data_IF_838127159674
#
_entry.id   IF_838127159674
#
_cell.length_a   1.000
_cell.length_b   1.000
_cell.length_c   1.000
_cell.angle_alpha   90.00
_cell.angle_beta   90.00
_cell.angle_gamma   90.00
#
_symmetry.space_group_name_H-M   'P 1'
#
loop_
_entity.id
_entity.type
_entity.pdbx_description
1 polymer ?
#
# COMPACT_ATOMS: atom_id res chain seq x y z
N UNK A 1 48.38 -13.58 -11.67
CA UNK A 1 48.76 -12.60 -11.22
C UNK A 1 48.64 -10.89 -11.56
N UNK A 2 47.90 -10.64 -10.91
CA UNK A 2 47.89 -9.23 -11.05
C UNK A 2 46.55 -8.56 -12.13
N UNK A 3 45.79 -8.28 -11.81
CA UNK A 3 45.39 -6.95 -11.15
C UNK A 3 45.48 -5.46 -11.89
N UNK A 4 44.20 -4.77 -12.14
CA UNK A 4 43.78 -3.48 -11.71
C UNK A 4 44.16 -2.58 -12.94
N UNK A 5 42.61 -1.85 -13.42
CA UNK A 5 42.36 -0.84 -13.77
C UNK A 5 42.33 0.02 -15.49
N UNK A 6 41.24 0.43 -16.21
CA UNK A 6 40.64 1.68 -16.09
C UNK A 6 39.62 1.82 -17.06
N UNK A 7 39.06 2.81 -16.26
CA UNK A 7 37.46 3.26 -16.54
C UNK A 7 37.63 4.64 -17.35
N UNK A 8 36.65 4.44 -18.51
CA UNK A 8 36.30 5.91 -18.80
C UNK A 8 35.08 5.64 -19.81
N UNK A 9 34.39 6.48 -18.81
CA UNK A 9 32.79 7.17 -19.46
C UNK A 9 33.12 7.83 -20.62
N UNK A 10 32.03 7.33 -21.81
CA UNK A 10 31.64 8.81 -22.61
C UNK A 10 29.92 8.49 -22.58
N UNK A 11 29.60 9.56 -21.95
CA UNK A 11 28.09 10.43 -22.31
C UNK A 11 27.71 10.85 -23.46
N UNK A 12 27.14 10.43 -24.37
CA UNK A 12 25.99 11.51 -25.06
C UNK A 12 25.18 11.23 -25.10
N UNK A 13 23.99 11.48 -24.77
CA UNK A 13 22.62 12.54 -24.83
C UNK A 13 21.93 12.00 -26.36
N UNK A 14 20.37 11.57 -25.98
CA UNK A 14 19.58 12.20 -26.68
C UNK A 14 18.35 11.25 -26.17
N UNK A 15 17.41 12.12 -25.38
CA UNK A 15 16.51 12.64 -25.50
C UNK A 15 15.33 12.59 -25.98
N UNK A 16 14.08 12.80 -25.90
CA UNK A 16 12.46 12.86 -26.14
C UNK A 16 11.98 10.93 -25.79
N UNK A 17 11.41 10.50 -24.59
CA UNK A 17 9.87 10.70 -24.73
C UNK A 17 9.43 11.09 -23.19
N UNK A 18 8.80 12.16 -23.21
CA UNK A 18 8.18 12.53 -22.02
C UNK A 18 6.76 12.44 -22.35
N UNK A 19 6.03 12.01 -21.57
CA UNK A 19 4.52 11.73 -21.97
C UNK A 19 3.61 11.17 -20.92
N UNK A 20 3.78 11.16 -19.67
CA UNK A 20 2.27 11.32 -18.95
C UNK A 20 2.70 10.52 -17.55
N UNK A 21 3.22 11.09 -16.63
CA UNK A 21 3.14 10.62 -15.66
C UNK A 21 4.04 11.65 -14.74
N UNK A 22 3.19 12.72 -14.58
CA UNK A 22 3.51 13.72 -13.14
C UNK A 22 1.86 14.23 -12.60
N UNK A 23 1.91 13.96 -11.41
CA UNK A 23 1.21 14.52 -10.43
C UNK A 23 0.48 14.08 -8.85
N UNK A 24 0.74 12.28 -8.52
CA UNK A 24 0.58 12.18 -7.45
C UNK A 24 0.88 11.40 -6.62
N UNK A 25 2.93 11.24 -6.89
CA UNK A 25 3.63 10.52 -6.14
C UNK A 25 4.79 11.33 -4.87
N UNK A 26 4.72 12.35 -5.55
CA UNK A 26 5.58 13.24 -4.71
C UNK A 26 5.18 14.22 -3.64
N UNK A 27 3.95 13.85 -3.10
CA UNK A 27 3.70 14.59 -1.68
C UNK A 27 4.06 13.56 -0.65
N UNK A 28 3.89 12.08 -1.00
CA UNK A 28 4.38 11.46 0.40
C UNK A 28 6.03 11.30 0.85
N UNK A 29 7.03 12.07 0.15
CA UNK A 29 8.35 12.07 0.21
C UNK A 29 8.90 13.04 1.06
N UNK A 30 7.93 14.31 1.17
CA UNK A 30 8.06 15.81 1.50
C UNK A 30 8.23 15.61 3.13
N UNK A 31 7.20 14.79 3.58
CA UNK A 31 6.97 14.51 4.95
C UNK A 31 7.85 14.04 6.01
N UNK A 32 8.42 12.81 5.92
CA UNK A 32 9.52 11.83 6.04
C UNK A 32 10.68 12.26 6.70
N UNK A 33 11.24 13.43 5.58
CA UNK A 33 12.98 13.27 5.37
C UNK A 33 13.48 14.26 5.98
N UNK A 34 12.85 15.36 7.10
CA UNK A 34 13.42 16.23 7.44
C UNK A 34 13.14 16.50 9.22
N UNK A 35 14.09 16.60 10.76
CA UNK A 35 14.49 16.84 11.64
C UNK A 35 14.73 18.11 11.63
N UNK A 36 13.90 19.29 11.28
CA UNK A 36 14.62 20.75 11.46
C UNK A 36 14.89 21.10 12.68
N UNK A 37 16.53 20.94 12.69
CA UNK A 37 17.16 21.23 13.92
C UNK A 37 16.62 23.03 14.16
N UNK A 38 16.51 23.55 15.58
CA UNK A 38 15.90 24.72 15.83
C UNK A 38 17.03 25.99 15.69
N UNK A 39 16.30 27.35 15.01
CA UNK A 39 17.37 28.10 15.55
C UNK A 39 15.85 29.16 15.38
N UNK A 40 16.48 30.22 16.17
CA UNK A 40 15.87 31.22 16.98
C UNK A 40 14.95 32.31 16.61
N UNK A 41 13.91 32.55 17.34
CA UNK A 41 13.28 33.43 17.20
C UNK A 41 13.10 34.84 16.05
N UNK A 42 12.15 35.09 15.16
CA UNK A 42 11.14 36.09 14.93
C UNK A 42 10.29 35.87 15.10
N UNK A 43 9.85 36.84 15.88
CA UNK A 43 8.50 37.18 16.20
C UNK A 43 7.47 38.07 15.55
N UNK A 44 7.06 37.46 14.50
CA UNK A 44 6.39 38.19 13.52
C UNK A 44 5.03 37.31 13.79
N UNK A 45 3.80 38.35 14.41
CA UNK A 45 2.74 37.50 14.71
C UNK A 45 2.11 37.49 13.39
N UNK A 46 1.85 36.03 12.87
CA UNK A 46 0.81 35.53 11.90
C UNK A 46 -0.09 35.70 12.27
N UNK A 47 -1.37 36.28 11.59
CA UNK A 47 -2.84 36.08 11.52
C UNK A 47 -2.81 35.23 12.03
N UNK A 48 -3.95 34.93 12.96
CA UNK A 48 -4.01 33.41 13.23
C UNK A 48 -5.08 32.80 12.06
N UNK A 49 -4.12 32.04 11.85
CA UNK A 49 -4.57 30.75 10.62
C UNK A 49 -5.60 30.29 10.99
N UNK A 50 -6.81 30.98 10.56
CA UNK A 50 -8.24 30.38 9.92
C UNK A 50 -8.46 28.70 10.45
N UNK A 51 -8.68 27.81 11.49
CA UNK A 51 -8.76 26.32 11.66
C UNK A 51 -9.20 26.21 10.20
N UNK A 52 -8.75 25.40 9.18
CA UNK A 52 -9.33 24.45 8.38
C UNK A 52 -10.23 24.11 8.79
N UNK A 53 -11.32 23.99 8.57
CA UNK A 53 -12.60 23.24 8.70
C UNK A 53 -12.74 22.06 7.92
N UNK A 54 -11.70 21.14 7.96
CA UNK A 54 -12.59 19.67 7.20
C UNK A 54 -13.26 18.98 7.47
N UNK A 55 -13.97 18.87 6.01
CA UNK A 55 -15.54 18.23 6.61
C UNK A 55 -15.23 16.64 7.25
N UNK A 56 -16.39 16.60 8.08
CA UNK A 56 -16.65 15.73 9.02
C UNK A 56 -16.67 14.44 8.65
N UNK A 57 -16.37 14.16 7.33
CA UNK A 57 -15.35 12.88 6.73
C UNK A 57 -14.03 12.44 7.10
N UNK A 58 -13.55 13.55 7.42
CA UNK A 58 -12.06 13.19 8.14
C UNK A 58 -11.62 13.04 9.76
N UNK A 59 -12.75 12.45 9.99
CA UNK A 59 -13.01 12.19 11.66
C UNK A 59 -12.84 10.30 11.82
N UNK A 60 -12.86 10.05 12.92
CA UNK A 60 -12.32 8.32 12.58
C UNK A 60 -13.67 8.12 12.36
N UNK A 61 -14.94 8.53 13.08
CA UNK A 61 -16.34 7.78 12.99
C UNK A 61 -17.03 8.23 12.02
N UNK A 62 -16.89 8.90 11.13
CA UNK A 62 -17.62 9.55 9.49
C UNK A 62 -16.72 9.32 8.82
N UNK A 63 -15.10 8.12 8.80
CA UNK A 63 -14.45 8.93 7.66
C UNK A 63 -14.98 7.57 6.86
N UNK A 64 -13.91 8.18 5.32
CA UNK A 64 -14.72 7.58 4.03
C UNK A 64 -13.60 7.46 3.49
N UNK A 65 -13.00 6.46 2.45
CA UNK A 65 -11.93 6.34 1.28
C UNK A 65 -12.57 7.81 0.34
N UNK A 66 -11.24 8.57 0.02
CA UNK A 66 -11.45 9.34 -0.81
C UNK A 66 -10.57 8.99 -2.38
N UNK A 67 -11.14 8.14 -2.95
CA UNK A 67 -10.64 7.32 -3.96
C UNK A 67 -9.94 8.64 -4.93
N UNK A 68 -11.08 9.78 -5.13
CA UNK A 68 -10.74 10.51 -6.06
C UNK A 68 -9.27 11.27 -5.76
N UNK A 69 -9.04 11.77 -4.75
CA UNK A 69 -7.64 12.56 -4.52
C UNK A 69 -6.83 11.84 -4.75
N UNK A 70 -6.34 10.68 -4.03
CA UNK A 70 -5.49 9.68 -3.78
C UNK A 70 -5.29 8.74 -5.08
N UNK A 71 -6.03 8.46 -5.85
CA UNK A 71 -6.14 7.10 -6.61
C UNK A 71 -5.69 6.21 -5.64
N UNK A 72 -5.54 5.85 -4.91
CA UNK A 72 -4.88 4.28 -4.03
C UNK A 72 -5.50 4.43 -2.56
N UNK A 73 -5.89 3.55 -2.33
CA UNK A 73 -6.09 2.67 -0.68
C UNK A 73 -5.37 3.42 0.09
N UNK A 74 -3.96 3.61 0.08
CA UNK A 74 -2.72 3.88 0.33
C UNK A 74 -2.80 5.15 0.92
N UNK A 75 -3.04 6.14 0.34
CA UNK A 75 -3.43 7.67 0.55
C UNK A 75 -4.63 8.34 1.32
N UNK A 76 -4.96 7.49 2.18
CA UNK A 76 -5.69 7.57 3.06
C UNK A 76 -5.50 8.66 3.97
N UNK A 77 -6.05 9.81 4.66
CA UNK A 77 -5.34 10.43 5.19
C UNK A 77 -7.12 10.83 6.56
N UNK A 78 -6.83 10.97 7.48
CA UNK A 78 -7.92 11.61 8.23
C UNK A 78 -6.94 13.05 9.58
N UNK A 79 -7.70 13.34 10.09
CA UNK A 79 -7.25 14.41 10.75
C UNK A 79 -7.58 14.09 12.08
N UNK A 80 -6.00 13.71 12.97
CA UNK A 80 -5.95 13.30 14.29
C UNK A 80 -5.12 14.10 14.46
N UNK A 81 -5.55 14.29 16.22
CA UNK A 81 -4.88 15.30 16.94
C UNK A 81 -4.22 17.04 16.60
N UNK A 82 -5.47 17.31 15.64
CA UNK A 82 -4.91 18.66 14.76
C UNK A 82 -3.96 18.11 13.50
N UNK A 83 -3.48 17.51 13.19
CA UNK A 83 -2.44 16.88 12.27
C UNK A 83 -3.51 16.14 10.96
N UNK A 84 -2.79 16.43 9.49
CA UNK A 84 -3.70 15.14 8.53
C UNK A 84 -2.64 14.37 8.85
N UNK A 85 -3.06 12.60 9.18
CA UNK A 85 -1.91 11.56 9.61
C UNK A 85 -2.19 10.73 8.26
N UNK A 86 -1.93 9.69 8.01
CA UNK A 86 -1.78 8.89 7.21
C UNK A 86 -2.66 7.89 8.08
N UNK A 87 -3.82 6.93 8.06
CA UNK A 87 -5.19 5.84 8.40
C UNK A 87 -3.95 5.17 8.71
N UNK A 88 -2.76 4.74 7.54
CA UNK A 88 -2.03 3.40 8.60
C UNK A 88 -1.04 3.54 9.01
N UNK A 89 -0.76 4.84 9.30
CA UNK A 89 -0.35 5.06 10.89
C UNK A 89 -0.56 5.47 12.05
N UNK A 90 -1.76 5.24 12.42
CA UNK A 90 -2.92 5.81 13.45
C UNK A 90 -2.38 4.24 14.15
N UNK A 91 -2.67 4.63 15.66
CA UNK A 91 -2.57 3.52 16.39
C UNK A 91 -3.67 2.20 16.19
N UNK A 92 -3.32 1.17 16.40
CA UNK A 92 -4.41 -0.18 15.51
C UNK A 92 -6.03 0.13 16.18
N UNK A 93 -6.67 0.73 17.19
CA UNK A 93 -7.65 1.00 17.41
C UNK A 93 -8.07 2.19 17.10
N UNK A 94 -7.54 2.66 16.92
CA UNK A 94 -7.66 4.45 15.91
C UNK A 94 -8.17 3.58 14.28
N UNK A 95 -7.07 3.32 14.37
CA UNK A 95 -7.04 2.55 12.70
C UNK A 95 -8.22 1.90 12.39
N UNK A 96 -8.78 1.16 13.18
CA UNK A 96 -9.79 0.21 13.14
C UNK A 96 -11.19 0.70 12.78
N UNK A 97 -11.00 1.75 13.81
CA UNK A 97 -12.27 2.79 13.85
C UNK A 97 -12.58 3.69 12.40
N UNK A 98 -11.21 3.81 11.63
CA UNK A 98 -11.58 4.44 10.74
C UNK A 98 -11.80 3.81 9.41
N UNK A 99 -11.48 2.46 9.48
CA UNK A 99 -11.51 1.17 8.12
C UNK A 99 -13.11 0.87 8.72
N UNK A 100 -13.76 0.48 9.71
CA UNK A 100 -14.77 -0.01 9.77
C UNK A 100 -16.02 1.31 9.53
N UNK A 101 -15.38 2.78 9.67
CA UNK A 101 -16.40 3.48 8.65
C UNK A 101 -16.27 3.67 7.76
N UNK A 102 -14.61 3.52 6.94
CA UNK A 102 -15.03 4.05 5.36
C UNK A 102 -15.41 2.28 4.73
N UNK A 103 -15.79 1.42 5.65
CA UNK A 103 -15.87 0.36 4.78
C UNK A 103 -17.29 -0.38 5.25
N UNK A 104 -18.20 0.32 5.56
CA UNK A 104 -19.26 0.33 5.75
C UNK A 104 -20.73 -0.65 5.23
N UNK A 105 -20.33 -0.18 4.01
CA UNK A 105 -21.26 -1.39 3.20
C UNK A 105 -20.86 -1.99 1.97
N UNK A 106 -21.47 -3.15 1.59
CA UNK A 106 -20.68 -4.04 0.46
C UNK A 106 -20.31 -3.43 -0.81
N UNK A 107 -21.03 -2.18 -1.01
CA UNK A 107 -20.64 -1.40 -1.79
C UNK A 107 -19.26 -0.73 -1.71
N UNK A 108 -18.81 -0.35 -0.37
CA UNK A 108 -17.72 0.44 -0.36
C UNK A 108 -16.57 -0.52 -0.01
N UNK A 109 -16.97 -1.36 0.29
CA UNK A 109 -15.63 -2.70 0.03
C UNK A 109 -15.24 -3.43 -1.13
N UNK A 110 -16.46 -2.87 -2.05
CA UNK A 110 -15.92 -3.56 -3.70
C UNK A 110 -15.44 -2.62 -4.32
N UNK A 111 -15.51 -1.25 -3.90
CA UNK A 111 -14.83 -0.18 -4.44
C UNK A 111 -13.28 -0.26 -3.90
N UNK A 112 -13.34 -0.66 -2.76
CA UNK A 112 -11.69 -0.63 -1.86
C UNK A 112 -11.04 -1.81 -2.50
N UNK A 113 -11.71 -2.90 -2.59
CA UNK A 113 -10.86 -4.05 -3.56
C UNK A 113 -10.81 -3.93 -4.34
N UNK A 114 -11.46 -2.75 -5.82
CA UNK A 114 -10.62 -2.65 -6.82
C UNK A 114 -9.20 -1.94 -6.79
N UNK A 115 -9.61 -1.04 -5.77
CA UNK A 115 -8.43 -0.40 -5.53
C UNK A 115 -6.99 -1.16 -4.77
N UNK A 116 -7.25 -2.01 -3.87
CA UNK A 116 -6.56 -3.17 -3.67
C UNK A 116 -5.88 -3.71 -4.55
N UNK A 117 -6.47 -4.18 -5.21
CA UNK A 117 -6.32 -5.39 -6.80
C UNK A 117 -5.24 -4.99 -7.74
N UNK A 118 -5.51 -3.21 -8.05
CA UNK A 118 -4.21 -2.32 -8.52
C UNK A 118 -3.01 -2.24 -7.84
N UNK A 119 -3.27 -2.20 -6.51
CA UNK A 119 -1.94 -2.16 -5.37
C UNK A 119 -0.95 -3.35 -6.06
N UNK A 120 -1.88 -4.63 -5.48
CA UNK A 120 -1.25 -5.81 -5.91
C UNK A 120 -0.51 -6.09 -7.55
N UNK A 121 -1.36 -5.89 -8.52
CA UNK A 121 -0.89 -5.50 -9.61
C UNK A 121 0.21 -4.94 -10.11
N UNK A 122 0.58 -3.65 -9.19
CA UNK A 122 2.02 -3.05 -8.63
C UNK A 122 2.84 -3.85 -8.18
N UNK A 123 2.81 -4.53 -7.77
CA UNK A 123 3.83 -5.53 -6.54
C UNK A 123 4.12 -7.11 -7.12
N UNK A 124 2.62 -7.58 -8.45
CA UNK A 124 3.54 -8.49 -9.03
C UNK A 124 3.95 -8.00 -10.03
N UNK A 125 3.96 -6.74 -10.47
CA UNK A 125 4.79 -5.91 -11.90
C UNK A 125 6.04 -5.59 -11.35
N UNK A 126 6.24 -5.38 -10.28
CA UNK A 126 7.71 -4.86 -9.51
C UNK A 126 8.38 -6.58 -9.60
N UNK A 127 7.55 -7.37 -8.77
CA UNK A 127 8.09 -8.45 -9.02
C UNK A 127 8.70 -9.37 -10.14
N UNK A 128 8.02 -9.44 -11.53
CA UNK A 128 8.39 -9.76 -12.58
C UNK A 128 9.62 -9.07 -12.66
N UNK A 129 9.76 -7.70 -12.97
CA UNK A 129 10.90 -6.76 -13.06
C UNK A 129 11.83 -7.22 -12.56
N UNK A 130 12.43 -8.11 -11.42
CA UNK A 130 13.45 -8.18 -11.05
C UNK A 130 13.68 -7.14 -9.69
N UNK A 131 12.84 -6.18 -9.17
CA UNK A 131 12.88 -5.25 -8.30
C UNK A 131 12.86 -5.66 -6.83
N UNK A 132 12.73 -6.81 -6.79
CA UNK A 132 12.98 -7.52 -5.16
C UNK A 132 14.36 -8.08 -4.64
N UNK A 133 15.32 -8.51 -6.14
CA UNK A 133 16.86 -8.90 -6.07
C UNK A 133 17.91 -7.97 -6.68
N UNK A 134 17.00 -6.40 -6.88
CA UNK A 134 17.83 -5.62 -7.34
C UNK A 134 18.10 -3.94 -6.07
N UNK A 135 19.20 -4.09 -6.12
CA UNK A 135 19.56 -2.77 -5.23
C UNK A 135 19.36 -1.25 -5.92
N UNK A 136 18.64 -0.95 -5.79
CA UNK A 136 18.47 0.28 -6.96
C UNK A 136 19.11 1.70 -6.13
N UNK A 137 19.50 2.41 -6.91
CA UNK A 137 20.21 3.74 -6.42
C UNK A 137 19.70 5.17 -6.66
N UNK A 138 19.61 5.68 -6.04
CA UNK A 138 18.93 7.47 -6.71
C UNK A 138 20.34 8.31 -6.50
N UNK A 139 20.66 9.02 -7.95
CA UNK A 139 22.07 9.77 -7.33
C UNK A 139 21.00 11.38 -6.75
N UNK A 140 21.70 12.02 -5.65
CA UNK A 140 21.31 12.88 -5.17
C UNK A 140 22.14 14.18 -6.06
N UNK A 141 21.61 15.57 -5.45
CA UNK A 141 21.79 16.67 -6.37
C UNK A 141 22.96 17.08 -5.89
N UNK A 142 24.06 16.60 -5.06
CA UNK A 142 25.51 16.69 -5.07
C UNK A 142 26.21 15.33 -5.79
N UNK A 143 26.03 14.76 -6.56
CA UNK A 143 26.31 13.13 -7.01
C UNK A 143 26.36 11.93 -6.57
N UNK A 144 26.48 12.00 -4.99
CA UNK A 144 26.19 10.83 -3.98
C UNK A 144 24.88 9.87 -4.35
N UNK A 145 25.30 8.75 -4.48
CA UNK A 145 24.15 7.32 -4.81
C UNK A 145 23.83 7.11 -3.49
N UNK A 146 22.61 7.00 -3.25
CA UNK A 146 22.00 6.73 -1.88
C UNK A 146 20.76 5.36 -2.51
N UNK A 147 20.91 3.93 -1.28
CA UNK A 147 20.26 3.20 -1.89
C UNK A 147 18.57 3.88 -1.67
N UNK A 148 18.23 3.26 -2.75
CA UNK A 148 15.95 3.38 -2.48
C UNK A 148 15.86 2.66 -1.59
N UNK A 149 14.96 3.20 -0.68
CA UNK A 149 14.58 2.50 0.33
C UNK A 149 13.45 1.30 -0.51
N UNK A 150 13.56 0.15 0.13
CA UNK A 150 12.44 -0.87 -0.10
C UNK A 150 11.33 -0.70 0.34
N UNK A 151 10.55 0.34 -0.42
CA UNK A 151 9.41 0.58 0.25
C UNK A 151 8.04 -0.88 0.28
N UNK A 152 8.44 -1.69 -0.03
CA UNK A 152 7.03 -2.85 -0.37
C UNK A 152 6.79 -3.32 0.95
N UNK A 153 7.28 -3.00 2.17
CA UNK A 153 7.01 -3.63 3.38
C UNK A 153 6.47 -2.17 4.31
N UNK A 154 6.40 -0.99 3.82
CA UNK A 154 5.52 0.02 4.29
C UNK A 154 4.80 -0.12 5.04
N UNK A 155 4.60 1.11 5.87
CA UNK A 155 3.07 0.99 6.49
C UNK A 155 2.20 1.56 5.42
N UNK A 156 1.29 0.71 5.15
CA UNK A 156 -0.30 1.05 4.03
C UNK A 156 -1.14 0.38 4.27
N UNK A 157 -2.01 0.51 4.10
CA UNK A 157 -3.43 0.00 4.27
C UNK A 157 -3.42 -0.98 3.70
N UNK A 158 -2.91 -1.25 2.35
CA UNK A 158 -2.45 -2.86 1.37
C UNK A 158 -1.57 -3.61 2.34
N UNK A 159 -1.29 -3.48 3.46
CA UNK A 159 -0.46 -4.44 4.73
C UNK A 159 -1.12 -4.13 6.08
N UNK A 160 -2.45 -3.99 6.08
CA UNK A 160 -3.29 -4.01 7.14
C UNK A 160 -4.27 -4.92 7.19
N UNK A 161 -3.95 -5.79 7.59
CA UNK A 161 -4.94 -7.14 7.92
C UNK A 161 -6.48 -6.71 7.96
N UNK A 162 -6.43 -5.98 8.91
CA UNK A 162 -7.91 -5.16 9.42
C UNK A 162 -8.57 -4.69 8.24
N UNK A 163 -7.82 -4.37 6.94
CA UNK A 163 -8.94 -4.10 5.53
C UNK A 163 -9.58 -5.10 5.52
N UNK A 164 -9.14 -6.14 5.25
CA UNK A 164 -9.28 -7.26 4.30
C UNK A 164 -10.55 -7.60 5.64
N UNK A 165 -9.68 -8.19 6.76
CA UNK A 165 -11.09 -8.60 7.86
C UNK A 165 -12.39 -7.76 7.48
N UNK A 166 -12.37 -6.37 7.92
CA UNK A 166 -13.44 -5.47 7.55
C UNK A 166 -14.15 -5.53 6.46
N UNK A 167 -13.46 -5.99 5.32
CA UNK A 167 -14.29 -5.93 4.22
C UNK A 167 -14.98 -8.01 4.18
N UNK A 168 -14.13 -8.54 4.74
CA UNK A 168 -15.15 -10.25 5.09
C UNK A 168 -16.26 -10.15 6.05
N UNK A 169 -16.42 -8.90 6.76
CA UNK A 169 -17.17 -8.88 7.93
C UNK A 169 -18.72 -8.40 7.09
N UNK A 170 -18.69 -7.26 5.74
CA UNK A 170 -19.69 -6.40 5.14
C UNK A 170 -20.19 -6.67 4.08
N UNK A 171 -19.18 -7.72 3.16
CA UNK A 171 -19.69 -7.68 1.31
C UNK A 171 -20.64 -8.89 1.95
N UNK A 172 -21.59 -9.69 2.69
CA UNK A 172 -22.15 -10.49 2.87
C UNK A 172 -22.39 -12.02 1.93
N UNK A 173 -20.77 -12.56 1.12
CA UNK A 173 -21.05 -13.63 0.34
C UNK A 173 -19.86 -14.36 1.40
N UNK A 174 -20.23 -15.52 1.97
CA UNK A 174 -19.26 -16.51 2.77
C UNK A 174 -17.92 -17.03 2.08
N UNK A 175 -18.14 -17.02 0.88
CA UNK A 175 -16.96 -17.42 0.34
C UNK A 175 -16.16 -16.88 0.01
N UNK A 176 -16.58 -15.39 -0.65
CA UNK A 176 -15.56 -14.42 -0.91
C UNK A 176 -14.97 -13.81 0.51
N UNK A 177 -15.87 -13.94 1.86
CA UNK A 177 -15.32 -13.41 3.30
C UNK A 177 -14.22 -14.60 3.97
N UNK A 178 -14.49 -15.69 3.12
CA UNK A 178 -13.57 -16.58 3.39
C UNK A 178 -11.90 -15.97 2.60
N UNK A 179 -12.08 -16.10 2.12
CA UNK A 179 -10.93 -15.90 0.69
C UNK A 179 -10.31 -14.51 1.30
N UNK A 180 -10.91 -13.52 1.43
CA UNK A 180 -10.76 -12.38 2.38
C UNK A 180 -9.51 -12.46 3.27
N UNK A 181 -10.21 -13.32 4.36
CA UNK A 181 -9.48 -13.87 5.56
C UNK A 181 -8.31 -14.69 4.81
N UNK A 182 -8.63 -15.25 4.15
CA UNK A 182 -7.08 -15.93 4.12
C UNK A 182 -5.65 -14.71 3.17
N UNK A 183 -6.59 -13.73 2.84
CA UNK A 183 -6.08 -12.49 2.21
C UNK A 183 -5.74 -11.90 3.62
N UNK A 184 -5.76 -11.50 4.24
CA UNK A 184 -5.61 -10.91 5.77
C UNK A 184 -4.56 -11.43 6.39
N UNK A 185 -4.45 -13.01 6.73
CA UNK A 185 -3.35 -13.91 6.83
C UNK A 185 -2.12 -14.05 6.01
N UNK A 186 -1.86 -14.05 4.68
CA UNK A 186 -1.13 -13.65 3.90
C UNK A 186 -0.30 -12.26 4.25
N UNK A 187 -1.07 -11.28 4.03
CA UNK A 187 -0.71 -10.38 4.22
C UNK A 187 0.04 -9.88 5.64
N UNK A 188 -0.25 -10.38 6.80
CA UNK A 188 0.52 -10.14 8.21
C UNK A 188 1.71 -10.78 7.78
N UNK A 189 1.43 -12.75 7.49
CA UNK A 189 2.75 -13.32 7.00
C UNK A 189 3.74 -12.44 6.38
N UNK A 190 3.47 -11.61 4.71
CA UNK A 190 4.38 -11.46 4.37
C UNK A 190 5.30 -9.99 4.63
N UNK A 191 4.23 -9.10 5.35
CA UNK A 191 4.56 -8.28 6.50
C UNK A 191 5.75 -8.41 6.85
N UNK A 192 4.92 -9.41 8.19
CA UNK A 192 6.03 -9.59 9.30
C UNK A 192 7.66 -10.21 8.93
N UNK A 193 7.31 -10.90 8.00
CA UNK A 193 8.49 -11.12 7.48
C UNK A 193 9.07 -11.15 6.15
N UNK A 194 8.82 -9.99 5.38
CA UNK A 194 9.08 -9.39 4.75
C UNK A 194 9.03 -10.72 3.45
N UNK A 195 8.27 -11.37 3.30
CA UNK A 195 7.68 -12.68 2.88
C UNK A 195 7.43 -12.00 1.40
N UNK A 196 7.83 -12.15 -0.02
CA UNK A 196 6.98 -11.54 -0.92
C UNK A 196 6.38 -13.12 -1.32
N UNK A 197 6.52 -13.65 -1.92
CA UNK A 197 5.48 -14.80 -1.89
C UNK A 197 4.13 -15.22 -1.06
N UNK A 198 4.62 -14.92 -0.07
CA UNK A 198 3.35 -14.85 0.94
C UNK A 198 2.37 -13.73 0.20
N UNK A 199 2.43 -12.24 -0.40
CA UNK A 199 2.00 -10.96 -1.16
C UNK A 199 1.53 -11.56 -2.58
N UNK A 200 2.03 -12.41 -3.08
CA UNK A 200 2.09 -13.05 -4.38
C UNK A 200 0.65 -13.88 -4.33
N UNK A 201 0.50 -14.91 -3.52
CA UNK A 201 -0.17 -15.66 -3.16
C UNK A 201 -1.72 -14.73 -2.48
N UNK A 202 -1.77 -13.90 -1.56
CA UNK A 202 -2.75 -12.77 -1.42
C UNK A 202 -3.32 -12.35 -2.94
N UNK A 203 -2.26 -11.70 -3.64
CA UNK A 203 -2.71 -11.11 -4.79
C UNK A 203 -3.57 -12.12 -6.15
N UNK A 204 -3.21 -13.56 -5.96
CA UNK A 204 -3.64 -14.41 -6.24
C UNK A 204 -5.08 -14.76 -6.11
N UNK A 205 -5.37 -14.44 -4.41
CA UNK A 205 -6.64 -14.67 -3.41
C UNK A 205 -7.51 -13.74 -4.02
N UNK A 206 -7.02 -12.23 -4.33
CA UNK A 206 -7.93 -10.89 -4.51
C UNK A 206 -8.80 -11.18 -5.92
N UNK A 207 -8.05 -11.87 -6.75
CA UNK A 207 -8.26 -12.13 -8.16
C UNK A 207 -9.59 -12.73 -8.24
N UNK A 208 -9.66 -13.85 -7.17
CA UNK A 208 -10.81 -14.55 -7.31
C UNK A 208 -11.71 -14.33 -6.81
N UNK A 209 -11.39 -12.97 -5.42
CA UNK A 209 -12.53 -11.81 -4.95
C UNK A 209 -13.00 -11.19 -5.97
N UNK A 210 -12.74 -10.99 -6.76
CA UNK A 210 -13.06 -9.45 -7.66
C UNK A 210 -14.04 -10.42 -8.67
N UNK A 211 -14.00 -11.70 -9.32
CA UNK A 211 -14.90 -12.31 -9.54
C UNK A 211 -16.19 -13.00 -8.61
N UNK A 212 -16.04 -12.69 -7.37
CA UNK A 212 -17.48 -12.53 -6.43
C UNK A 212 -18.01 -11.51 -6.71
N UNK A 213 -17.15 -10.19 -6.05
CA UNK A 213 -17.69 -9.09 -5.91
C UNK A 213 -17.54 -7.99 -6.72
N UNK A 214 -17.20 -7.79 -8.10
CA UNK A 214 -17.02 -7.02 -8.59
C UNK A 214 -17.41 -7.17 -10.43
N UNK A 215 -17.22 -8.11 -10.72
CA UNK A 215 -16.86 -8.41 -12.14
C UNK A 215 -18.17 -9.92 -12.55
N UNK A 216 -17.94 -10.56 -11.68
CA UNK A 216 -18.67 -11.70 -12.38
C UNK A 216 -19.21 -12.92 -11.44
N UNK A 217 -19.99 -12.37 -10.33
CA UNK A 217 -20.46 -13.46 -9.44
C UNK A 217 -21.23 -14.92 -9.74
N UNK A 218 -21.84 -15.42 -10.69
CA UNK A 218 -21.87 -16.35 -11.45
C UNK A 218 -20.91 -17.36 -12.15
N UNK A 219 -19.68 -16.89 -12.95
CA UNK A 219 -19.13 -17.30 -12.97
C UNK A 219 -17.98 -18.03 -12.37
N UNK A 220 -17.86 -19.37 -12.08
CA UNK A 220 -16.99 -20.40 -11.20
C UNK A 220 -15.59 -20.13 -10.87
N UNK A 221 -14.69 -20.41 -10.10
CA UNK A 221 -13.42 -20.32 -9.75
C UNK A 221 -12.85 -20.43 -11.15
N UNK A 222 -12.09 -20.11 -12.02
CA UNK A 222 -11.10 -20.33 -12.80
C UNK A 222 -10.46 -21.49 -12.76
N UNK A 223 -10.26 -22.61 -13.59
CA UNK A 223 -9.39 -24.13 -12.88
C UNK A 223 -8.19 -23.94 -12.31
N UNK A 224 -7.69 -22.46 -12.87
CA UNK A 224 -5.98 -22.37 -12.27
C UNK A 224 -5.78 -21.71 -10.73
N UNK A 225 -7.39 -21.52 -10.42
CA UNK A 225 -7.37 -20.12 -9.35
C UNK A 225 -7.67 -21.24 -8.34
N UNK A 226 -8.37 -22.47 -8.34
CA UNK A 226 -8.28 -23.30 -7.22
C UNK A 226 -7.25 -23.91 -6.58
N UNK A 227 -6.42 -23.80 -7.10
CA UNK A 227 -5.20 -24.66 -7.10
C UNK A 227 -4.13 -23.87 -6.36
N UNK A 228 -4.46 -22.44 -6.71
CA UNK A 228 -3.64 -21.76 -6.12
C UNK A 228 -4.12 -20.86 -4.75
N UNK A 229 -5.75 -20.84 -4.65
CA UNK A 229 -5.90 -20.86 -3.05
C UNK A 229 -5.41 -22.09 -2.09
N UNK A 230 -5.42 -23.55 -3.13
CA UNK A 230 -4.98 -24.23 -1.81
C UNK A 230 -3.24 -24.17 -1.42
N UNK A 231 -2.97 -23.77 -2.63
CA UNK A 231 -1.45 -23.28 -2.19
C UNK A 231 -1.09 -22.40 -1.38
N UNK A 232 -2.11 -21.22 -1.53
CA UNK A 232 -2.06 -20.00 -0.27
C UNK A 232 -2.14 -20.06 0.91
N UNK A 233 -3.87 -21.43 0.94
CA UNK A 233 -3.76 -22.02 2.63
C UNK A 233 -3.01 -23.14 3.05
N UNK A 234 -2.16 -23.75 2.40
CA UNK A 234 -1.24 -25.09 2.82
C UNK A 234 -0.16 -23.98 3.18
N UNK A 235 0.29 -22.60 2.29
CA UNK A 235 1.73 -21.69 3.08
C UNK A 235 1.19 -21.23 4.23
N UNK A 236 -0.06 -20.76 4.43
CA UNK A 236 -0.53 -20.01 5.75
C UNK A 236 -0.49 -21.07 7.23
N UNK A 237 -1.14 -22.39 6.48
CA UNK A 237 -0.79 -23.58 7.43
C UNK A 237 0.59 -23.75 8.18
N UNK A 238 1.97 -23.63 7.02
CA UNK A 238 3.06 -23.97 6.85
C UNK A 238 3.78 -22.71 8.27
N UNK A 239 3.37 -21.32 8.10
CA UNK A 239 3.89 -20.36 8.52
C UNK A 239 3.25 -19.97 9.81
N UNK A 240 1.65 -20.45 10.31
CA UNK A 240 1.21 -20.42 11.84
C UNK A 240 1.60 -21.12 12.71
N UNK A 241 2.71 -21.89 12.77
CA UNK A 241 2.82 -22.31 13.80
C UNK A 241 4.53 -22.32 13.75
N UNK A 242 5.04 -21.64 13.27
CA UNK A 242 6.23 -20.83 14.02
C UNK A 242 7.48 -21.73 13.18
N UNK A 243 7.02 -22.45 12.65
CA UNK A 243 8.08 -23.62 11.88
C UNK A 243 8.54 -22.88 10.67
N UNK A 244 9.26 -21.86 10.13
CA UNK A 244 10.26 -21.56 9.61
C UNK A 244 12.22 -21.91 10.02
#
# INVERSE_FOLDING_TARGET
MKKWQTIAIGITTAAVIMGGVTYAGFSYLGGILKPTVAAAEQTATAPAATPIVLPNKYTLNNFEFDFRRYNSINGQMVLYNGEMTSVALLPQADRTKAINSALSTPAEAAKALGYIHAKFNETLASYNQGSHDTISYIQETDGTLTIVPNYLYDERLTHQPEVYLRMADVIGNEKAAKYLRDVAALVEIGVKNEDIQALLYAHRIIHNVDSFIINRPNEGEEPYSAAKIAEGVAYIEKHRNGTA
#
